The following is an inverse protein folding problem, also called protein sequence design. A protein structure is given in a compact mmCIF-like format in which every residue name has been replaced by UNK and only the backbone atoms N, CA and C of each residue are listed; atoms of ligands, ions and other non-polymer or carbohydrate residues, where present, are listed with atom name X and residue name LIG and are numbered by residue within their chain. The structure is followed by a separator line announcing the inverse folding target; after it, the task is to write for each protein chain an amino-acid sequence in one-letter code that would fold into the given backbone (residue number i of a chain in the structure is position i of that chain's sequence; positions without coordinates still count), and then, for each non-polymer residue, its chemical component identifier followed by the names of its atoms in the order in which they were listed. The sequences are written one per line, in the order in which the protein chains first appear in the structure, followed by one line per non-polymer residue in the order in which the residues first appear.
data_IF_170469222415
#
_entry.id   IF_170469222415
#
_cell.length_a   1.000
_cell.length_b   1.000
_cell.length_c   1.000
_cell.angle_alpha   90.00
_cell.angle_beta   90.00
_cell.angle_gamma   90.00
#
_symmetry.space_group_name_H-M   'P 1'
#
loop_
_entity.id
_entity.type
_entity.pdbx_description
1 polymer ?
#
# COMPACT_ATOMS: atom_id res chain seq x y z
N UNK A 1 2.95 -2.40 -17.89
CA UNK A 1 3.98 -1.25 -17.98
C UNK A 1 5.48 -1.29 -17.77
N UNK A 2 5.66 -1.54 -16.65
CA UNK A 2 7.24 -2.21 -16.04
C UNK A 2 7.78 -2.67 -17.04
N UNK A 3 7.23 -4.14 -17.61
CA UNK A 3 7.93 -4.60 -18.79
C UNK A 3 8.54 -3.81 -19.97
N UNK A 4 7.98 -2.49 -20.44
CA UNK A 4 8.46 -1.62 -21.45
C UNK A 4 9.41 -1.00 -21.01
N UNK A 5 10.34 -0.71 -19.38
CA UNK A 5 11.00 0.35 -18.95
C UNK A 5 12.20 -0.10 -19.93
N UNK A 6 12.38 -1.32 -20.32
CA UNK A 6 14.21 -1.58 -21.60
C UNK A 6 14.14 -0.53 -22.96
N UNK A 7 12.82 -0.22 -23.13
CA UNK A 7 12.93 1.23 -24.09
C UNK A 7 12.87 2.49 -24.05
N UNK A 8 13.22 2.92 -22.66
CA UNK A 8 13.86 3.93 -22.19
C UNK A 8 15.07 3.96 -21.51
N UNK A 9 16.34 3.04 -21.74
CA UNK A 9 17.27 3.14 -20.59
C UNK A 9 17.64 4.26 -19.85
N UNK A 10 17.56 3.74 -18.18
CA UNK A 10 18.31 4.85 -17.37
C UNK A 10 16.91 5.50 -16.96
N UNK A 11 15.90 5.13 -17.19
CA UNK A 11 14.08 5.55 -16.10
C UNK A 11 14.45 5.06 -15.13
N UNK A 12 13.78 6.23 -14.56
CA UNK A 12 12.95 5.74 -12.99
C UNK A 12 11.71 4.99 -13.34
N UNK A 13 11.75 3.91 -12.69
CA UNK A 13 10.24 2.73 -12.59
C UNK A 13 9.66 2.82 -11.32
N UNK A 14 8.17 3.37 -11.55
CA UNK A 14 7.49 3.27 -10.38
C UNK A 14 6.29 2.13 -10.37
N UNK A 15 6.08 1.62 -10.27
CA UNK A 15 5.31 0.24 -10.37
C UNK A 15 4.23 0.01 -8.64
N UNK A 16 3.23 0.25 -8.91
CA UNK A 16 1.86 0.42 -7.98
C UNK A 16 0.99 -1.09 -8.20
N UNK A 17 0.89 -1.93 -6.96
CA UNK A 17 0.01 -3.23 -7.52
C UNK A 17 0.97 -3.80 -8.79
N UNK A 18 2.27 -4.01 -8.54
CA UNK A 18 3.26 -4.72 -9.75
C UNK A 18 2.33 -6.10 -10.03
N UNK A 19 2.24 -6.39 -11.59
CA UNK A 19 2.49 -8.00 -11.94
C UNK A 19 3.70 -8.07 -12.47
N UNK A 20 4.62 -9.05 -12.25
CA UNK A 20 5.89 -9.45 -12.77
C UNK A 20 5.77 -10.18 -14.34
N UNK A 21 4.38 -10.68 -14.42
CA UNK A 21 4.03 -11.40 -15.44
C UNK A 21 2.63 -12.18 -15.29
N UNK A 22 1.59 -12.08 -16.31
CA UNK A 22 0.71 -13.11 -16.36
C UNK A 22 0.29 -14.39 -16.84
N UNK A 23 2.05 -14.79 -17.27
CA UNK A 23 2.12 -16.01 -18.17
C UNK A 23 1.26 -17.35 -16.56
N UNK A 24 0.74 -18.02 -17.02
CA UNK A 24 0.18 -19.17 -16.00
C UNK A 24 1.24 -20.15 -15.77
N UNK A 25 2.71 -20.21 -16.71
CA UNK A 25 3.19 -20.88 -15.89
C UNK A 25 4.23 -20.73 -14.39
N UNK A 26 4.24 -19.02 -14.88
CA UNK A 26 4.81 -18.63 -13.35
C UNK A 26 3.98 -17.73 -12.71
N UNK A 27 2.75 -17.07 -12.97
CA UNK A 27 1.93 -16.55 -11.90
C UNK A 27 0.57 -17.54 -11.98
N UNK A 28 1.33 -19.04 -11.98
CA UNK A 28 0.04 -19.70 -11.85
C UNK A 28 -1.07 -19.39 -10.95
N UNK A 29 -0.53 -19.32 -9.72
CA UNK A 29 -0.99 -18.96 -8.16
C UNK A 29 -2.11 -17.68 -8.55
N UNK A 30 -1.78 -16.40 -9.44
CA UNK A 30 -2.49 -15.57 -9.31
C UNK A 30 -4.02 -15.41 -9.98
N UNK A 31 -4.99 -15.88 -9.62
CA UNK A 31 -6.53 -16.16 -10.26
C UNK A 31 -6.83 -14.88 -9.96
N UNK A 32 -7.06 -13.77 -10.02
CA UNK A 32 -7.45 -12.56 -10.39
C UNK A 32 -7.41 -11.78 -12.16
N UNK A 33 -6.16 -12.98 -13.10
CA UNK A 33 -6.39 -12.59 -14.29
C UNK A 33 -7.12 -13.97 -15.48
N UNK A 34 -7.74 -14.35 -15.14
CA UNK A 34 -8.29 -16.07 -15.37
C UNK A 34 -8.44 -15.96 -17.04
N UNK A 35 -9.11 -15.06 -17.20
CA UNK A 35 -9.40 -14.69 -18.71
C UNK A 35 -8.30 -14.53 -19.49
N UNK A 36 -7.13 -13.87 -19.10
CA UNK A 36 -5.90 -13.21 -19.81
C UNK A 36 -5.07 -14.71 -20.08
N UNK A 37 -5.49 -15.61 -19.78
CA UNK A 37 -4.73 -16.91 -19.92
C UNK A 37 -4.23 -17.83 -21.40
N UNK A 38 -5.18 -17.20 -22.31
CA UNK A 38 -4.97 -17.15 -23.88
C UNK A 38 -3.97 -15.77 -24.40
N UNK A 39 -3.90 -15.20 -23.88
CA UNK A 39 -2.40 -14.26 -24.19
C UNK A 39 -1.18 -14.11 -24.20
N UNK A 40 -0.45 -14.13 -25.03
CA UNK A 40 1.20 -14.38 -24.90
C UNK A 40 2.00 -13.14 -23.74
N UNK A 41 2.51 -14.02 -22.81
CA UNK A 41 3.12 -13.44 -21.96
C UNK A 41 4.88 -13.78 -22.41
N UNK A 42 5.26 -14.66 -22.92
CA UNK A 42 6.20 -15.24 -23.29
C UNK A 42 7.40 -14.62 -24.21
N UNK A 43 6.41 -13.76 -25.09
CA UNK A 43 7.46 -13.12 -26.39
C UNK A 43 7.95 -11.54 -25.25
N UNK A 44 7.92 -10.89 -25.94
CA UNK A 44 8.98 -9.77 -25.52
C UNK A 44 8.23 -9.12 -25.44
N UNK A 45 8.79 -8.65 -23.98
CA UNK A 45 8.11 -7.67 -22.70
C UNK A 45 7.15 -8.40 -21.78
N UNK A 46 7.36 -10.11 -21.79
CA UNK A 46 6.31 -11.04 -21.03
C UNK A 46 6.84 -11.08 -19.58
N UNK A 47 7.87 -10.87 -19.34
CA UNK A 47 8.43 -10.66 -17.96
C UNK A 47 9.00 -9.60 -17.39
N UNK A 48 8.45 -8.82 -16.72
CA UNK A 48 8.58 -7.37 -16.47
C UNK A 48 10.06 -7.27 -15.03
N UNK A 49 10.22 -8.53 -14.01
CA UNK A 49 11.38 -7.91 -13.74
C UNK A 49 12.71 -8.19 -14.34
N UNK A 50 12.70 -8.95 -15.63
CA UNK A 50 14.15 -8.90 -16.35
C UNK A 50 14.01 -7.74 -16.91
N UNK A 51 12.91 -7.17 -17.74
CA UNK A 51 13.25 -5.91 -18.57
C UNK A 51 13.77 -4.56 -17.38
N UNK A 52 13.24 -4.60 -15.87
CA UNK A 52 13.63 -3.43 -15.23
C UNK A 52 15.11 -3.11 -15.21
N UNK A 53 16.15 -4.20 -15.74
CA UNK A 53 17.20 -4.17 -15.75
C UNK A 53 17.70 -2.70 -16.50
N UNK A 54 17.11 -2.41 -17.17
CA UNK A 54 17.17 -1.41 -17.93
C UNK A 54 16.93 -0.31 -17.33
N UNK A 55 16.39 0.13 -16.17
CA UNK A 55 16.24 1.21 -15.49
C UNK A 55 17.20 1.27 -14.37
N UNK A 56 17.38 2.48 -14.33
CA UNK A 56 18.29 3.01 -13.39
C UNK A 56 18.36 2.65 -12.31
N UNK A 57 16.57 3.15 -11.57
CA UNK A 57 16.04 2.45 -10.54
C UNK A 57 14.48 2.02 -10.49
N UNK A 58 13.75 1.46 -9.96
CA UNK A 58 12.93 1.06 -9.31
C UNK A 58 12.26 1.38 -7.89
N UNK A 59 11.22 1.52 -7.92
CA UNK A 59 10.57 1.59 -6.82
C UNK A 59 8.93 0.94 -6.88
N UNK A 60 8.63 -0.17 -6.23
CA UNK A 60 7.82 -1.18 -6.86
C UNK A 60 7.05 -0.78 -5.30
N UNK A 61 5.74 -0.50 -5.38
CA UNK A 61 4.21 -0.46 -4.23
C UNK A 61 3.79 -1.22 -4.36
N UNK A 62 3.44 -2.20 -2.99
CA UNK A 62 2.64 -3.17 -3.33
C UNK A 62 1.82 -3.23 -1.56
N UNK A 63 0.76 -3.56 -1.60
CA UNK A 63 0.03 -4.60 -0.10
C UNK A 63 0.71 -5.82 0.21
N UNK A 64 1.92 -6.09 1.54
CA UNK A 64 2.33 -7.15 1.80
C UNK A 64 1.14 -7.94 2.10
N UNK A 65 -0.11 -7.23 2.67
CA UNK A 65 -1.24 -8.34 3.24
C UNK A 65 -1.82 -8.31 2.39
N UNK A 66 -1.76 -8.78 0.89
CA UNK A 66 -2.25 -9.19 -0.41
C UNK A 66 -1.38 -9.91 -1.18
N UNK A 67 -1.81 -11.26 -1.16
CA UNK A 67 -0.62 -12.32 -1.20
C UNK A 67 -0.07 -12.28 -2.58
N UNK A 68 -0.96 -12.36 -3.22
CA UNK A 68 -0.94 -11.86 -4.70
C UNK A 68 0.20 -10.66 -4.98
N UNK A 69 -0.07 -9.40 -4.42
CA UNK A 69 0.54 -8.42 -5.06
C UNK A 69 1.75 -8.55 -4.16
N UNK A 70 2.05 -9.47 -3.05
CA UNK A 70 3.68 -9.49 -2.28
C UNK A 70 4.37 -10.41 -3.61
N UNK A 71 3.63 -11.76 -3.94
CA UNK A 71 4.28 -12.40 -4.70
C UNK A 71 4.76 -12.02 -5.65
N UNK A 72 3.94 -11.57 -6.36
CA UNK A 72 4.38 -10.40 -7.14
C UNK A 72 5.71 -9.33 -7.22
N UNK A 73 5.54 -8.94 -6.33
CA UNK A 73 6.57 -7.94 -5.80
C UNK A 73 7.78 -8.62 -5.59
N UNK A 74 7.90 -9.98 -4.64
CA UNK A 74 9.32 -10.57 -4.66
C UNK A 74 9.91 -10.81 -6.19
N UNK A 75 8.95 -10.95 -6.96
CA UNK A 75 9.98 -11.31 -8.26
C UNK A 75 10.64 -10.38 -8.90
N UNK A 76 10.64 -8.97 -8.58
CA UNK A 76 11.03 -7.65 -8.74
C UNK A 76 12.68 -7.79 -7.93
N UNK A 77 12.51 -8.54 -7.04
CA UNK A 77 14.52 -8.09 -6.18
C UNK A 77 15.47 -8.04 -7.41
N UNK A 78 16.07 -6.93 -6.92
CA UNK A 78 17.43 -6.60 -7.68
C UNK A 78 18.13 -5.97 -7.03
N UNK A 79 19.43 -5.27 -7.44
CA UNK A 79 19.98 -4.21 -6.35
C UNK A 79 19.61 -2.65 -6.58
N UNK A 80 19.09 -2.61 -7.97
CA UNK A 80 18.53 -1.18 -7.96
C UNK A 80 16.91 -1.10 -8.19
N UNK A 81 16.31 -1.91 -7.25
CA UNK A 81 15.49 -2.19 -6.63
C UNK A 81 14.45 -2.02 -5.42
N UNK A 82 13.64 -1.20 -5.24
CA UNK A 82 13.78 -1.08 -3.73
C UNK A 82 12.03 -1.14 -3.59
N UNK A 83 12.17 -2.15 -2.76
CA UNK A 83 10.14 -2.71 -2.74
C UNK A 83 10.10 -1.48 -1.32
N UNK A 84 8.88 -1.23 -1.67
CA UNK A 84 8.39 -0.27 -0.70
C UNK A 84 6.92 -0.45 -0.44
N UNK A 85 6.52 -1.27 0.97
CA UNK A 85 5.77 -2.25 1.46
C UNK A 85 4.13 -1.25 1.96
N UNK A 86 3.52 -0.98 1.07
CA UNK A 86 2.04 0.17 1.47
C UNK A 86 1.56 -0.98 2.54
N UNK A 87 0.90 -0.96 3.01
CA UNK A 87 -0.18 -1.28 4.13
C UNK A 87 -1.16 -1.04 4.10
N UNK A 88 -2.69 -1.69 3.79
CA UNK A 88 -3.86 -1.06 3.15
C UNK A 88 -3.51 0.36 2.59
N UNK A 89 -2.59 -0.19 1.47
CA UNK A 89 -2.77 1.11 0.87
C UNK A 89 -4.42 1.44 -0.13
N UNK A 90 -4.97 0.38 -0.45
CA UNK A 90 -6.14 0.49 -1.27
C UNK A 90 -6.27 0.18 -2.51
N UNK A 91 -7.64 0.33 -2.93
CA UNK A 91 -7.22 -0.45 -4.65
C UNK A 91 -8.49 1.52 -5.49
N UNK A 92 -7.84 1.68 -6.65
CA UNK A 92 -6.89 1.70 -7.11
C UNK A 92 -5.75 2.50 -6.65
N UNK A 93 -4.45 2.29 -5.98
CA UNK A 93 -3.13 2.96 -5.65
C UNK A 93 -2.96 4.24 -5.78
N UNK A 94 -3.34 4.40 -7.25
CA UNK A 94 -3.05 5.97 -8.10
C UNK A 94 -4.13 6.99 -7.49
N UNK A 95 -5.43 6.37 -7.59
CA UNK A 95 -6.08 7.38 -6.88
C UNK A 95 -6.07 7.32 -5.29
N UNK A 96 -5.48 6.48 -4.82
CA UNK A 96 -4.77 6.61 -3.28
C UNK A 96 -3.61 7.65 -2.79
N UNK A 97 -2.84 7.28 -4.04
CA UNK A 97 -1.78 8.58 -3.43
C UNK A 97 -2.21 9.93 -3.84
N UNK A 98 -3.05 10.10 -4.97
CA UNK A 98 -3.58 11.31 -5.40
C UNK A 98 -4.38 11.84 -4.82
N UNK A 99 -5.14 11.07 -3.84
CA UNK A 99 -6.05 11.78 -2.80
C UNK A 99 -5.27 12.78 -1.88
N UNK A 100 -3.85 11.70 -1.12
CA UNK A 100 -3.21 12.03 -0.53
C UNK A 100 -2.42 13.38 -0.51
N UNK A 101 -2.38 13.75 -1.34
CA UNK A 101 -1.66 14.55 -2.40
C UNK A 101 -0.10 14.62 -2.41
N UNK A 102 0.45 13.14 -2.54
CA UNK A 102 1.78 12.66 -2.72
C UNK A 102 2.14 12.30 -3.90
N UNK A 103 1.23 12.13 -5.15
CA UNK A 103 1.77 11.22 -5.82
C UNK A 103 2.37 12.46 -6.58
N UNK A 104 2.08 13.83 -7.33
CA UNK A 104 2.96 14.97 -8.01
C UNK A 104 3.87 14.73 -7.48
N UNK A 105 4.52 15.43 -5.98
CA UNK A 105 5.45 15.32 -5.55
C UNK A 105 6.53 14.39 -5.65
N UNK A 106 6.26 12.97 -5.15
CA UNK A 106 7.29 12.02 -5.67
C UNK A 106 7.25 11.69 -7.46
N UNK A 107 6.44 12.02 -8.12
CA UNK A 107 6.91 12.18 -9.20
C UNK A 107 7.75 13.30 -9.98
N UNK A 108 7.42 14.51 -9.42
CA UNK A 108 8.63 15.44 -9.44
C UNK A 108 10.07 15.54 -8.96
N UNK A 109 10.16 14.75 -7.55
CA UNK A 109 11.24 13.94 -6.86
C UNK A 109 11.94 13.24 -7.89
N UNK A 110 11.34 12.21 -8.25
CA UNK A 110 11.83 11.53 -9.59
C UNK A 110 12.52 11.57 -10.24
N UNK A 111 11.64 12.51 -11.31
CA UNK A 111 12.17 12.99 -12.24
C UNK A 111 13.02 13.84 -12.23
N UNK A 112 13.47 14.28 -11.14
CA UNK A 112 14.83 15.52 -11.10
C UNK A 112 15.75 14.57 -10.31
N UNK A 113 16.00 13.56 -10.30
CA UNK A 113 16.55 11.99 -9.40
C UNK A 113 17.06 12.16 -8.19
N UNK A 114 16.32 12.94 -7.34
CA UNK A 114 16.16 13.34 -6.20
C UNK A 114 14.84 12.46 -5.44
N UNK A 115 14.62 11.48 -5.39
CA UNK A 115 13.36 10.84 -4.96
C UNK A 115 14.08 9.31 -4.25
N UNK A 116 13.73 8.89 -3.09
CA UNK A 116 14.56 8.32 -1.97
C UNK A 116 13.20 7.29 -0.99
N UNK A 117 13.68 6.18 -0.97
CA UNK A 117 12.35 5.53 -0.34
C UNK A 117 12.05 6.40 1.50
N UNK A 118 13.53 7.41 2.21
CA UNK A 118 12.65 7.96 3.31
C UNK A 118 12.07 9.06 2.76
N UNK A 119 12.21 9.60 1.90
CA UNK A 119 11.48 11.19 1.11
C UNK A 119 9.80 10.30 1.09
N UNK A 120 9.60 9.40 0.75
CA UNK A 120 8.54 8.27 0.41
C UNK A 120 8.26 8.36 1.76
N UNK A 121 8.26 7.73 2.52
CA UNK A 121 7.58 7.16 3.80
C UNK A 121 7.77 8.39 4.74
N UNK A 122 8.04 9.55 4.20
CA UNK A 122 7.63 10.96 4.92
C UNK A 122 6.51 10.93 4.14
N UNK A 123 6.01 11.62 3.03
CA UNK A 123 4.96 11.88 1.75
C UNK A 123 3.58 10.88 2.89
N UNK A 124 4.48 9.54 2.50
CA UNK A 124 3.07 8.21 2.89
C UNK A 124 2.65 8.05 3.96
N UNK A 125 3.20 8.84 5.16
CA UNK A 125 2.61 8.81 6.20
C UNK A 125 1.01 9.80 6.52
N UNK A 126 0.66 10.55 5.05
CA UNK A 126 -0.55 11.38 5.39
C UNK A 126 -1.52 10.42 5.26
N UNK A 127 -0.90 9.43 4.89
CA UNK A 127 -2.37 8.08 5.03
C UNK A 127 -3.06 8.52 6.04
N UNK A 128 -2.44 9.04 7.54
CA UNK A 128 -2.89 8.64 8.46
C UNK A 128 -3.80 9.62 9.13
N UNK A 129 -4.25 10.67 8.46
CA UNK A 129 -5.00 11.44 8.21
C UNK A 129 -6.06 11.50 7.19
N UNK A 130 -6.26 10.08 6.78
CA UNK A 130 -7.24 10.01 5.01
C UNK A 130 -8.60 9.32 5.58
N UNK A 131 -9.83 9.89 5.97
CA UNK A 131 -10.76 9.26 6.12
C UNK A 131 -11.10 7.78 5.35
N UNK A 132 -10.64 7.25 4.52
CA UNK A 132 -11.31 6.13 3.80
C UNK A 132 -9.71 5.31 4.55
N UNK A 133 -8.56 5.66 4.63
CA UNK A 133 -7.80 4.64 5.21
C UNK A 133 -8.08 4.50 6.51
N UNK A 134 -8.69 5.30 7.11
CA UNK A 134 -8.97 5.35 9.11
C UNK A 134 -10.20 4.26 8.62
N UNK A 135 -10.95 4.21 7.97
CA UNK A 135 -12.14 3.39 8.39
C UNK A 135 -11.86 2.07 7.89
N UNK A 136 -10.90 1.74 6.63
CA UNK A 136 -10.46 0.59 6.34
C UNK A 136 -9.23 0.05 7.51
N UNK A 137 -8.82 0.79 8.34
CA UNK A 137 -8.14 0.00 9.40
C UNK A 137 -9.09 -0.02 10.63
N UNK A 138 -10.12 0.87 10.58
CA UNK A 138 -10.89 0.27 11.85
C UNK A 138 -11.82 -1.13 11.65
N UNK A 139 -12.54 -1.67 10.14
CA UNK A 139 -13.01 -2.71 9.77
C UNK A 139 -11.90 -3.71 9.62
N UNK A 140 -10.77 -3.78 9.56
CA UNK A 140 -9.93 -4.87 9.99
C UNK A 140 -9.33 -5.02 10.93
N UNK A 141 -9.63 -4.37 12.16
CA UNK A 141 -9.30 -4.51 13.68
C UNK A 141 -10.66 -5.07 14.14
N UNK A 142 -11.83 -5.02 13.70
CA UNK A 142 -13.13 -5.23 13.89
C UNK A 142 -13.28 -6.83 13.52
N UNK A 143 -12.68 -6.69 12.09
CA UNK A 143 -12.50 -8.65 11.43
C UNK A 143 -11.58 -9.33 12.19
N UNK A 144 -10.38 -8.64 12.71
CA UNK A 144 -9.57 -9.45 13.80
C UNK A 144 -9.92 -9.44 15.36
N UNK A 145 -11.48 -9.02 15.69
CA UNK A 145 -11.58 -8.99 16.91
C UNK A 145 -10.70 -8.64 17.80
N UNK A 146 -10.12 -7.10 17.95
CA UNK A 146 -9.19 -6.56 18.32
C UNK A 146 -9.72 -5.43 18.76
N UNK A 147 -10.89 -5.82 20.22
CA UNK A 147 -11.98 -4.45 20.44
C UNK A 147 -10.84 -3.19 20.50
N UNK A 148 -9.62 -4.05 21.83
CA UNK A 148 -8.67 -2.72 22.51
C UNK A 148 -7.53 -1.63 21.60
N UNK A 149 -7.49 -2.45 20.16
CA UNK A 149 -6.78 -1.56 19.47
C UNK A 149 -7.88 -0.87 18.62
N UNK A 150 -9.04 -0.91 17.89
CA UNK A 150 -10.23 -0.48 17.52
C UNK A 150 -10.10 0.88 18.10
N UNK A 151 -10.63 0.62 19.65
CA UNK A 151 -10.78 1.93 20.56
C UNK A 151 -9.36 2.83 20.41
N UNK A 152 -8.35 2.27 20.92
CA UNK A 152 -7.25 3.38 20.53
C UNK A 152 -6.83 3.77 19.51
N UNK A 153 -7.33 3.83 18.11
CA UNK A 153 -7.13 4.03 16.85
C UNK A 153 -8.39 4.94 16.97
N UNK A 154 -9.81 4.75 17.43
CA UNK A 154 -10.99 5.63 17.12
C UNK A 154 -10.86 6.92 18.56
N UNK A 155 -10.14 6.86 19.34
CA UNK A 155 -9.46 7.78 20.33
C UNK A 155 -8.69 8.32 19.65
N UNK A 156 -7.63 8.24 19.20
CA UNK A 156 -6.70 8.79 18.34
C UNK A 156 -7.30 9.58 17.76
N UNK A 157 -8.55 9.03 16.59
CA UNK A 157 -8.44 9.75 15.44
C UNK A 157 -9.95 10.75 15.82
N UNK A 158 -10.55 10.61 17.02
CA UNK A 158 -11.53 11.48 17.23
C UNK A 158 -10.74 12.73 18.17
N UNK A 159 -9.84 12.55 18.70
CA UNK A 159 -8.82 13.65 18.72
C UNK A 159 -8.02 14.56 17.97
N UNK A 160 -7.79 13.48 17.18
CA UNK A 160 -6.76 14.46 15.95
C UNK A 160 -7.65 15.07 14.80
N UNK A 161 -9.07 14.44 14.25
CA UNK A 161 -9.93 14.66 13.20
C UNK A 161 -11.51 15.15 14.05
N UNK A 162 -12.16 15.84 13.69
CA UNK A 162 -13.25 15.97 13.70
C UNK A 162 -14.20 15.06 13.45
N UNK A 163 -14.46 14.47 14.01
CA UNK A 163 -14.73 12.56 13.32
C UNK A 163 -15.80 11.93 14.31
N UNK A 164 -17.00 12.60 14.04
CA UNK A 164 -18.31 12.19 15.07
C UNK A 164 -18.52 10.47 15.12
N UNK A 165 -18.41 9.91 13.89
CA UNK A 165 -18.59 8.14 13.53
C UNK A 165 -17.35 7.82 14.34
N UNK A 166 -16.39 8.47 14.36
CA UNK A 166 -15.29 7.38 15.29
C UNK A 166 -15.55 7.64 16.78
N UNK A 167 -16.07 9.13 17.28
CA UNK A 167 -16.71 9.25 18.48
C UNK A 167 -17.40 8.45 19.18
N UNK A 168 -18.54 8.27 17.98
CA UNK A 168 -19.40 7.07 18.36
C UNK A 168 -19.38 5.84 18.37
N UNK A 169 -18.38 4.95 17.89
CA UNK A 169 -17.75 3.97 17.67
C UNK A 169 -16.99 3.52 18.80
N UNK A 170 -16.25 4.89 19.39
CA UNK A 170 -15.36 4.86 20.30
C UNK A 170 -16.41 4.19 21.74
N UNK A 171 -17.33 5.07 22.09
CA UNK A 171 -18.48 4.81 23.45
C UNK A 171 -19.07 3.19 23.35
N UNK A 172 -19.10 3.00 22.12
CA UNK A 172 -19.51 1.57 21.93
C UNK A 172 -18.36 0.47 22.14
N UNK A 173 -17.09 0.02 22.21
CA UNK A 173 -15.97 -0.26 22.19
C UNK A 173 -15.92 -0.03 23.67
N UNK A 174 -16.08 0.78 24.09
CA UNK A 174 -15.66 1.38 25.46
C UNK A 174 -16.55 0.35 26.35
N UNK A 175 -17.70 0.61 26.28
CA UNK A 175 -18.89 -0.66 26.68
C UNK A 175 -18.42 -1.88 26.55
N UNK A 176 -18.20 -2.33 25.10
CA UNK A 176 -17.96 -3.76 24.74
C UNK A 176 -16.70 -4.75 26.02
N UNK A 177 -15.55 -3.37 25.90
CA UNK A 177 -14.12 -3.70 27.11
C UNK A 177 -14.46 -3.85 28.28
N UNK A 178 -15.73 -2.78 29.14
CA UNK A 178 -15.75 -2.77 30.23
C UNK A 178 -16.88 -4.07 30.08
N UNK A 179 -17.47 -4.77 29.53
CA UNK A 179 -17.91 -6.07 29.61
C UNK A 179 -16.84 -7.35 29.70
N UNK A 180 -15.90 -6.80 29.12
CA UNK A 180 -14.67 -8.25 28.87
C UNK A 180 -14.12 -7.71 30.29
N UNK A 181 -14.24 -6.78 30.89
CA UNK A 181 -12.70 -6.62 32.37
C UNK A 181 -11.83 -5.70 31.88
N UNK A 182 -11.82 -5.76 30.27
CA UNK A 182 -10.45 -4.97 30.13
C UNK A 182 -10.92 -3.04 30.06
N UNK A 183 -9.54 -2.86 31.02
CA UNK A 183 -9.93 -0.87 30.72
C UNK A 183 -9.16 -0.74 29.57
N UNK A 184 -9.62 0.82 28.85
CA UNK A 184 -8.77 1.21 27.66
C UNK A 184 -7.40 2.38 28.74
N UNK A 185 -6.85 2.29 28.36
CA UNK A 185 -5.23 2.69 29.08
C UNK A 185 -5.78 4.05 29.04
N UNK A 186 -5.35 5.56 30.09
CA UNK A 186 -5.76 6.86 30.13
C UNK A 186 -5.16 6.91 28.79
N UNK A 187 -5.43 8.48 28.10
CA UNK A 187 -5.08 9.57 27.17
C UNK A 187 -3.83 10.07 27.10
N UNK A 188 -2.68 9.81 26.20
CA UNK A 188 -1.54 10.23 26.94
C UNK A 188 -1.63 12.05 26.23
N UNK A 189 -1.05 13.03 27.04
CA UNK A 189 -0.95 14.15 26.32
C UNK A 189 -0.35 14.66 25.10
N UNK A 190 -0.43 14.70 24.13
CA UNK A 190 0.49 15.05 23.00
C UNK A 190 1.43 16.02 23.07
N UNK A 191 2.51 15.54 22.58
CA UNK A 191 3.87 15.75 22.73
C UNK A 191 3.89 16.84 21.21
#
# INVERSE_FOLDING_TARGET
AAAFSVTAPGCTVFALHPQATLDPRLAGWDTRFRDMRRIDFTSRYGFAPEMIEGAETAFILFDPDLPFDAMHAALFYRTHVTLLPCRHLGEPATAVLAEMGILEPILADACAGRFDALAFWRHYRTRRNLPRYLRALSARLEEAQRPLLNALLCRNVAERLNAPRFRARLTQLEQKLQEFGTVLPPSRPRA
#
